data_IF_613198036880
#
_entry.id   IF_613198036880
#
_cell.length_a   1.000
_cell.length_b   1.000
_cell.length_c   1.000
_cell.angle_alpha   90.00
_cell.angle_beta   90.00
_cell.angle_gamma   90.00
#
_symmetry.space_group_name_H-M   'P 1'
#
loop_
_entity.id
_entity.type
_entity.pdbx_description
1 polymer ?
#
# COMPACT_ATOMS: atom_id res chain seq x y z
N UNK A 1 16.81 -6.78 21.92
CA UNK A 1 15.74 -6.78 20.78
C UNK A 1 14.45 -6.85 21.17
N UNK A 2 14.21 -7.96 21.42
CA UNK A 2 12.67 -8.14 22.11
C UNK A 2 11.35 -7.58 22.91
N UNK A 3 12.69 -6.89 23.83
CA UNK A 3 12.59 -6.03 24.86
C UNK A 3 11.90 -4.58 24.56
N UNK A 4 12.77 -4.06 23.53
CA UNK A 4 12.87 -2.80 22.72
C UNK A 4 11.62 -2.69 21.63
N UNK A 5 11.86 -3.32 20.81
CA UNK A 5 10.78 -3.32 19.39
C UNK A 5 10.32 -5.00 19.54
N UNK A 6 9.27 -5.44 20.18
CA UNK A 6 8.55 -6.57 20.25
C UNK A 6 8.39 -6.88 18.65
N UNK A 7 7.93 -6.49 18.42
CA UNK A 7 6.55 -6.29 16.58
C UNK A 7 8.03 -5.92 15.84
N UNK A 8 8.87 -5.47 15.66
CA UNK A 8 9.66 -4.94 14.82
C UNK A 8 10.46 -6.99 14.79
N UNK A 9 10.76 -7.53 16.29
CA UNK A 9 11.53 -8.57 16.37
C UNK A 9 10.96 -9.81 15.22
N UNK A 10 9.54 -9.77 15.94
CA UNK A 10 8.37 -10.85 15.45
C UNK A 10 8.69 -10.49 14.05
N UNK A 11 8.45 -9.55 13.29
CA UNK A 11 8.25 -9.05 12.01
C UNK A 11 9.62 -9.80 11.01
N UNK A 12 10.80 -9.29 11.18
CA UNK A 12 12.21 -9.38 10.59
C UNK A 12 13.09 -10.17 11.22
N UNK A 13 12.86 -10.65 12.49
CA UNK A 13 13.84 -10.99 13.10
C UNK A 13 15.02 -9.87 14.02
N UNK A 14 15.72 -10.55 15.10
CA UNK A 14 16.17 -9.04 16.10
C UNK A 14 17.53 -8.91 15.18
N UNK A 15 18.06 -9.29 14.17
CA UNK A 15 19.55 -8.87 13.47
C UNK A 15 19.27 -8.27 12.66
N UNK A 16 17.75 -7.99 12.02
CA UNK A 16 18.02 -7.01 10.86
C UNK A 16 17.41 -6.30 11.65
N UNK A 17 16.41 -6.40 12.27
CA UNK A 17 15.56 -5.02 13.42
C UNK A 17 16.94 -4.67 14.44
N UNK A 18 17.60 -4.68 14.71
CA UNK A 18 19.13 -4.26 15.22
C UNK A 18 19.87 -3.29 14.19
N UNK A 19 19.88 -4.47 13.41
CA UNK A 19 20.82 -3.04 12.56
C UNK A 19 19.63 -1.89 11.64
N UNK A 20 18.83 -2.47 11.56
CA UNK A 20 17.72 -0.82 10.96
C UNK A 20 17.26 -0.05 12.09
N UNK A 21 17.53 -0.08 13.36
CA UNK A 21 17.25 0.63 14.83
C UNK A 21 18.68 1.50 14.88
N UNK A 22 19.94 0.60 14.99
CA UNK A 22 21.37 0.88 15.43
C UNK A 22 21.68 2.20 14.05
N UNK A 23 21.04 2.17 12.34
CA UNK A 23 20.97 2.58 11.33
C UNK A 23 20.58 3.97 11.63
N UNK A 24 19.25 3.81 11.85
CA UNK A 24 18.27 5.10 12.12
C UNK A 24 19.01 5.84 13.08
N UNK A 25 19.97 5.34 14.45
CA UNK A 25 20.73 6.10 15.38
C UNK A 25 19.53 5.66 16.70
N UNK A 26 17.94 5.72 16.32
CA UNK A 26 17.05 5.21 17.46
C UNK A 26 15.96 4.73 17.05
N UNK A 27 15.04 4.48 17.86
CA UNK A 27 13.28 3.48 17.26
C UNK A 27 12.43 4.54 16.86
N UNK A 28 12.59 5.70 17.71
CA UNK A 28 11.79 7.06 17.34
C UNK A 28 12.11 7.59 16.10
N UNK A 29 13.24 7.89 16.01
CA UNK A 29 13.82 8.01 14.59
C UNK A 29 13.43 6.92 13.37
N UNK A 30 13.40 5.80 13.97
CA UNK A 30 13.04 4.71 12.70
C UNK A 30 11.45 5.14 12.74
N UNK A 31 10.65 4.97 13.19
CA UNK A 31 9.20 5.23 13.65
C UNK A 31 8.91 6.25 13.10
N UNK A 32 9.81 7.68 12.66
CA UNK A 32 9.21 8.75 11.77
C UNK A 32 9.56 8.76 10.11
N UNK A 33 10.32 7.47 9.82
CA UNK A 33 11.19 7.39 8.75
C UNK A 33 9.91 7.01 7.54
N UNK A 34 8.96 7.54 6.37
CA UNK A 34 8.14 6.96 5.39
C UNK A 34 9.13 5.53 5.46
N UNK A 35 8.01 4.40 4.85
CA UNK A 35 8.48 3.32 4.64
C UNK A 35 9.13 2.98 3.20
N UNK A 36 9.31 4.02 2.13
CA UNK A 36 10.00 3.87 1.12
C UNK A 36 11.59 4.20 1.94
N UNK A 37 11.77 4.93 2.50
CA UNK A 37 13.03 5.39 3.59
C UNK A 37 13.41 4.06 4.02
N UNK A 38 12.53 3.40 4.62
CA UNK A 38 13.20 2.36 5.62
C UNK A 38 13.30 0.99 5.10
N UNK A 39 12.74 0.79 3.40
CA UNK A 39 13.14 -0.16 2.24
C UNK A 39 14.60 0.17 1.94
N UNK A 40 14.95 1.50 1.90
CA UNK A 40 16.50 1.63 1.20
C UNK A 40 17.67 1.90 2.02
N UNK A 41 17.05 1.98 3.52
CA UNK A 41 17.99 2.55 4.59
C UNK A 41 19.37 1.21 4.50
N UNK A 42 20.50 1.85 4.54
CA UNK A 42 21.48 1.06 4.34
C UNK A 42 22.31 0.99 2.96
N UNK A 43 21.45 1.90 1.60
CA UNK A 43 21.64 1.63 0.70
C UNK A 43 21.89 3.21 0.22
N UNK A 44 22.00 3.86 0.57
CA UNK A 44 22.01 5.43 0.74
C UNK A 44 23.11 5.91 -0.26
N UNK A 45 24.13 5.52 -0.28
CA UNK A 45 25.34 6.03 -0.84
C UNK A 45 25.10 5.43 -2.25
N UNK A 46 24.59 4.09 -2.49
CA UNK A 46 24.30 3.68 -3.42
C UNK A 46 22.98 4.62 -4.79
N UNK A 47 22.32 4.95 -4.02
CA UNK A 47 21.22 5.73 -4.48
C UNK A 47 21.64 7.17 -4.73
N UNK A 48 22.46 7.42 -4.09
CA UNK A 48 23.43 9.10 -4.25
C UNK A 48 23.71 9.03 -5.59
N UNK A 49 25.01 8.09 -5.45
CA UNK A 49 25.28 7.47 -6.83
C UNK A 49 24.61 7.45 -7.99
N UNK A 50 23.34 6.44 -8.15
CA UNK A 50 22.22 6.24 -9.25
C UNK A 50 21.76 7.72 -9.45
N UNK A 51 21.69 8.37 -8.68
CA UNK A 51 20.67 10.12 -8.48
C UNK A 51 21.71 10.81 -9.93
N UNK A 52 23.19 10.87 -9.35
CA UNK A 52 24.26 11.66 -10.15
C UNK A 52 24.07 10.95 -11.28
N UNK A 53 23.91 9.74 -11.45
CA UNK A 53 24.71 9.14 -12.95
C UNK A 53 23.50 8.72 -13.70
N UNK A 54 22.30 9.39 -13.31
CA UNK A 54 20.80 8.71 -13.78
C UNK A 54 20.31 7.15 -13.89
N UNK A 55 21.40 6.45 -13.10
CA UNK A 55 21.57 5.44 -13.09
C UNK A 55 19.92 4.34 -12.48
N UNK A 56 20.06 3.17 -12.63
CA UNK A 56 18.75 2.28 -12.03
C UNK A 56 19.02 2.55 -10.40
N UNK A 57 18.06 3.20 -9.37
CA UNK A 57 17.94 3.31 -8.00
C UNK A 57 18.08 2.25 -7.62
N UNK A 58 18.85 1.57 -6.17
CA UNK A 58 18.03 0.09 -5.42
C UNK A 58 17.31 0.40 -5.04
N UNK A 59 17.18 -0.68 -5.27
CA UNK A 59 15.32 -1.65 -4.74
C UNK A 59 15.07 -1.73 -3.61
N UNK A 60 16.29 -2.51 -2.29
CA UNK A 60 16.62 -2.70 -1.16
C UNK A 60 17.69 -2.45 -0.76
N UNK A 61 17.90 -1.83 0.63
CA UNK A 61 18.86 -1.29 1.50
C UNK A 61 19.27 -2.80 2.43
N UNK A 62 19.21 -2.24 3.78
CA UNK A 62 19.53 -3.59 4.80
C UNK A 62 18.29 -4.70 4.79
N UNK A 63 17.21 -4.00 4.79
CA UNK A 63 15.80 -5.25 4.73
C UNK A 63 16.59 -6.34 3.78
N UNK A 64 16.89 -6.41 2.90
CA UNK A 64 17.64 -7.52 2.36
C UNK A 64 17.57 -8.65 2.65
N UNK A 65 18.18 -8.12 3.81
CA UNK A 65 18.69 -10.24 4.85
C UNK A 65 17.79 -10.38 5.36
N UNK A 66 16.53 -10.38 5.19
CA UNK A 66 15.51 -10.88 5.56
C UNK A 66 15.17 -11.83 4.89
N UNK A 67 14.63 -13.14 5.77
CA UNK A 67 14.53 -14.16 5.55
C UNK A 67 13.16 -14.42 4.35
N UNK A 68 12.65 -13.19 4.18
CA UNK A 68 11.37 -13.06 3.40
C UNK A 68 11.85 -12.88 1.77
N UNK A 69 12.91 -12.29 2.02
CA UNK A 69 13.22 -11.21 0.63
C UNK A 69 14.56 -12.55 0.65
N UNK A 70 15.06 -13.51 1.02
CA UNK A 70 15.99 -14.50 0.91
C UNK A 70 14.85 -15.42 -0.13
N UNK A 71 14.01 -15.84 0.23
CA UNK A 71 12.88 -16.85 -0.15
C UNK A 71 11.77 -16.51 -1.36
N UNK A 72 12.05 -15.18 -1.84
CA UNK A 72 11.20 -14.85 -2.66
C UNK A 72 11.98 -14.56 -4.30
N UNK A 73 11.02 -14.93 -5.35
CA UNK A 73 11.85 -15.18 -6.84
C UNK A 73 12.36 -13.62 -7.10
N UNK A 74 13.69 -14.11 -8.03
CA UNK A 74 14.23 -13.13 -8.30
C UNK A 74 13.47 -11.96 -8.74
N UNK A 75 12.30 -11.88 -9.37
CA UNK A 75 11.44 -10.97 -9.87
C UNK A 75 10.63 -10.16 -8.99
N UNK A 76 10.16 -11.01 -8.25
CA UNK A 76 9.21 -10.65 -6.37
C UNK A 76 10.17 -9.82 -5.76
N UNK A 77 11.61 -9.61 -5.49
CA UNK A 77 12.43 -9.54 -4.60
C UNK A 77 11.77 -8.13 -4.15
N UNK A 78 12.12 -7.14 -5.18
CA UNK A 78 11.59 -5.52 -4.80
C UNK A 78 10.29 -5.49 -4.56
N UNK A 79 9.56 -6.28 -5.03
CA UNK A 79 7.46 -6.05 -4.72
C UNK A 79 7.93 -6.54 -3.29
N UNK A 80 8.39 -7.55 -2.80
CA UNK A 80 8.06 -8.18 -1.33
C UNK A 80 9.01 -7.10 -0.46
N UNK A 81 10.16 -6.50 -0.58
CA UNK A 81 10.74 -5.79 -0.10
C UNK A 81 9.98 -4.36 0.66
N UNK A 82 9.35 -3.93 -0.76
CA UNK A 82 8.16 -2.80 -0.44
C UNK A 82 7.34 -3.29 0.70
N UNK A 83 6.55 -4.28 0.41
CA UNK A 83 5.82 -4.71 1.10
C UNK A 83 5.83 -5.04 2.54
N UNK A 84 6.87 -5.50 2.77
CA UNK A 84 7.97 -5.82 4.20
C UNK A 84 8.44 -4.11 5.04
N UNK A 85 8.53 -3.34 3.88
CA UNK A 85 9.04 -2.58 4.44
C UNK A 85 8.14 -1.43 5.28
N UNK A 86 6.80 -1.44 4.89
CA UNK A 86 5.11 -0.93 4.80
C UNK A 86 5.48 -1.68 6.12
N UNK A 87 4.88 -3.05 6.31
CA UNK A 87 4.84 -3.68 7.53
C UNK A 87 6.12 -3.65 8.95
N UNK A 88 7.46 -3.29 8.44
CA UNK A 88 8.15 -2.86 9.39
C UNK A 88 8.07 -1.57 9.54
N UNK A 89 7.23 -0.44 9.06
CA UNK A 89 7.59 1.31 9.52
C UNK A 89 6.57 0.74 10.35
N UNK A 90 5.10 -0.08 10.44
CA UNK A 90 4.18 0.11 10.99
C UNK A 90 4.51 -0.28 12.86
N UNK A 91 5.30 -1.56 12.22
CA UNK A 91 5.33 -2.34 13.05
C UNK A 91 6.49 -1.61 14.33
N UNK A 92 7.31 -0.55 13.76
CA UNK A 92 8.39 0.16 14.60
C UNK A 92 7.26 1.43 15.51
N UNK A 93 6.63 2.36 14.43
CA UNK A 93 5.70 3.01 15.28
C UNK A 93 4.62 2.08 16.25
N UNK A 94 3.85 1.08 16.41
CA UNK A 94 3.66 0.50 17.40
C UNK A 94 4.23 0.41 18.56
N UNK A 95 5.56 -0.01 18.13
CA UNK A 95 6.95 -0.45 19.24
C UNK A 95 7.24 0.95 19.74
N UNK A 96 7.22 2.20 19.43
CA UNK A 96 7.82 3.09 19.67
C UNK A 96 6.21 4.32 20.54
N UNK A 97 5.19 4.03 20.16
CA UNK A 97 3.99 4.75 20.72
C UNK A 97 2.70 4.26 20.87
N UNK A 98 2.71 2.84 21.22
CA UNK A 98 1.91 2.03 21.94
C UNK A 98 2.88 2.09 23.49
N UNK A 99 1.64 1.91 24.56
CA UNK A 99 1.82 1.99 25.73
C UNK A 99 2.00 0.01 26.08
N UNK A 100 1.23 -0.45 25.36
CA UNK A 100 1.41 -1.84 25.68
C UNK A 100 1.84 -2.92 24.72
N UNK A 101 3.02 -3.60 25.40
CA UNK A 101 4.07 -3.93 25.10
C UNK A 101 3.92 -5.85 24.85
N UNK A 102 3.13 -5.41 23.56
CA UNK A 102 3.24 -6.73 22.96
C UNK A 102 3.84 -7.21 21.47
N UNK A 103 3.84 -8.40 21.05
CA UNK A 103 4.32 -9.06 19.66
C UNK A 103 3.21 -9.60 18.81
N UNK A 104 2.24 -9.49 19.43
CA UNK A 104 0.96 -9.99 18.80
C UNK A 104 0.75 -9.35 16.71
N UNK A 105 0.96 -8.09 17.15
CA UNK A 105 1.01 -7.17 15.50
C UNK A 105 1.96 -7.57 14.73
N UNK A 106 3.24 -7.61 15.39
CA UNK A 106 4.39 -8.23 14.27
C UNK A 106 4.28 -9.74 14.18
N UNK A 107 3.59 -10.62 14.83
CA UNK A 107 3.20 -12.04 14.36
C UNK A 107 2.65 -11.69 13.55
N UNK A 108 1.23 -11.37 13.58
CA UNK A 108 0.33 -11.10 12.32
C UNK A 108 0.63 -10.24 11.30
N UNK A 109 1.10 -9.34 11.02
CA UNK A 109 2.29 -8.69 10.19
C UNK A 109 3.03 -9.58 9.16
N UNK A 110 3.55 -10.76 10.20
CA UNK A 110 4.62 -11.67 9.61
C UNK A 110 3.73 -12.43 8.75
N UNK A 111 2.99 -13.16 9.40
CA UNK A 111 1.45 -14.52 8.35
C UNK A 111 1.52 -13.36 7.65
N UNK A 112 0.85 -12.03 7.46
CA UNK A 112 0.69 -11.16 5.85
C UNK A 112 1.56 -11.42 5.25
N UNK A 113 3.17 -11.08 5.80
CA UNK A 113 3.82 -11.03 4.65
C UNK A 113 4.01 -12.92 3.86
N UNK A 114 4.19 -13.48 4.58
CA UNK A 114 3.97 -15.34 4.16
C UNK A 114 3.21 -15.26 3.52
N UNK A 115 1.60 -14.79 3.31
CA UNK A 115 0.51 -14.66 2.53
C UNK A 115 0.82 -14.06 1.26
N UNK A 116 1.74 -13.20 1.62
CA UNK A 116 1.99 -12.30 0.39
C UNK A 116 2.64 -12.77 -0.77
N UNK A 117 4.22 -13.94 -0.14
CA UNK A 117 4.88 -14.43 -0.85
C UNK A 117 4.09 -15.87 -1.57
N UNK A 118 3.41 -16.19 -1.21
CA UNK A 118 2.48 -16.85 -1.42
C UNK A 118 1.76 -16.79 -2.67
N UNK A 119 1.17 -15.74 -2.29
CA UNK A 119 0.63 -15.03 -3.84
C UNK A 119 1.11 -14.44 -4.98
N UNK A 120 2.30 -14.35 -4.57
CA UNK A 120 3.17 -14.24 -6.15
C UNK A 120 3.89 -15.46 -6.56
N UNK A 121 3.66 -15.89 -5.71
CA UNK A 121 3.57 -17.65 -6.47
C UNK A 121 2.58 -18.71 -6.56
N UNK A 122 1.40 -18.38 -6.18
CA UNK A 122 0.30 -19.33 -6.36
C UNK A 122 -1.35 -18.27 -6.78
N UNK A 123 -0.82 -17.84 -6.31
CA UNK A 123 -2.10 -16.18 -6.67
C UNK A 123 -2.80 -16.32 -5.36
N UNK A 124 -2.92 -16.93 -4.32
CA UNK A 124 -3.52 -17.13 -3.75
C UNK A 124 -4.33 -15.68 -2.99
N UNK A 125 -5.85 -15.81 -2.54
CA UNK A 125 -6.17 -14.53 -2.40
C UNK A 125 -5.12 -14.07 -0.55
N UNK A 126 -5.26 -12.58 -0.58
CA UNK A 126 -4.65 -12.14 0.97
C UNK A 126 -5.61 -11.68 1.67
N UNK A 127 -5.17 -11.48 2.81
CA UNK A 127 -6.30 -11.26 4.02
C UNK A 127 -5.99 -9.79 4.03
N UNK A 128 -6.81 -9.14 3.89
CA UNK A 128 -7.03 -7.63 4.41
C UNK A 128 -6.45 -7.22 5.58
N UNK A 129 -5.79 -5.96 5.11
CA UNK A 129 -5.33 -5.20 6.16
C UNK A 129 -5.80 -4.59 7.81
N UNK A 130 -7.12 -4.18 7.55
CA UNK A 130 -8.07 -3.82 8.85
C UNK A 130 -8.66 -4.96 9.07
N UNK A 131 -8.20 -6.69 8.52
CA UNK A 131 -9.08 -7.77 9.38
C UNK A 131 -8.29 -8.05 10.00
N UNK A 132 -6.77 -8.10 9.62
CA UNK A 132 -5.68 -8.32 10.28
C UNK A 132 -5.16 -7.23 11.56
N UNK A 133 -5.46 -6.46 11.50
CA UNK A 133 -4.65 -5.61 12.30
C UNK A 133 -6.20 -5.46 13.80
N UNK A 134 -7.50 -5.96 13.06
CA UNK A 134 -8.24 -5.87 14.36
C UNK A 134 -8.19 -6.97 14.84
N UNK A 135 -7.69 -8.19 14.87
CA UNK A 135 -7.33 -9.97 15.25
C UNK A 135 -6.17 -9.48 15.85
N UNK A 136 -5.10 -8.67 15.98
CA UNK A 136 -4.19 -8.46 16.36
C UNK A 136 -4.08 -7.85 17.45
N UNK A 137 -4.78 -6.52 17.72
CA UNK A 137 -6.10 -5.95 18.49
C UNK A 137 -6.40 -6.96 19.74
N UNK A 138 -7.65 -7.27 19.17
CA UNK A 138 -7.94 -8.34 20.10
C UNK A 138 -7.48 -9.28 21.07
N UNK A 139 -5.83 -9.91 20.02
CA UNK A 139 -5.05 -10.72 20.67
C UNK A 139 -3.90 -10.00 21.96
N UNK A 140 -4.05 -8.83 21.35
CA UNK A 140 -3.43 -7.79 22.30
C UNK A 140 -3.92 -7.36 23.26
N UNK A 141 -5.33 -7.62 23.45
CA UNK A 141 -6.06 -7.26 24.74
C UNK A 141 -6.36 -5.39 24.33
N UNK A 142 -6.11 -4.95 23.70
CA UNK A 142 -6.55 -3.47 23.45
C UNK A 142 -7.62 -3.21 22.49
N UNK A 143 -8.55 -4.38 22.09
CA UNK A 143 -9.84 -4.27 21.77
C UNK A 143 -10.70 -4.16 22.41
N UNK A 144 -11.21 -3.29 23.70
CA UNK A 144 -11.95 -2.74 24.39
C UNK A 144 -12.77 -2.16 23.25
N UNK A 145 -14.22 -3.04 23.14
CA UNK A 145 -15.34 -2.30 22.44
C UNK A 145 -15.86 -1.31 21.78
N UNK A 146 -14.97 -1.78 20.25
CA UNK A 146 -15.72 -0.85 19.68
C UNK A 146 -16.96 -1.13 18.69
N UNK A 147 -17.69 -1.74 19.58
CA UNK A 147 -19.39 -1.25 18.81
C UNK A 147 -20.05 -0.14 18.16
N UNK A 148 -18.92 0.59 18.18
CA UNK A 148 -19.34 2.15 17.41
C UNK A 148 -18.80 2.26 16.29
N UNK A 149 -17.87 1.82 15.62
CA UNK A 149 -17.06 1.73 14.40
C UNK A 149 -18.25 0.67 13.38
N UNK A 150 -18.93 -0.70 13.83
CA UNK A 150 -19.65 -1.34 12.67
C UNK A 150 -21.22 -0.59 12.65
N UNK A 151 -21.17 0.62 13.09
CA UNK A 151 -22.45 1.13 12.98
C UNK A 151 -22.30 2.59 11.90
N UNK A 152 -20.77 3.01 11.77
CA UNK A 152 -20.67 4.04 10.86
C UNK A 152 -20.58 3.29 9.58
N UNK A 153 -20.00 2.20 9.43
CA UNK A 153 -19.56 1.61 8.22
C UNK A 153 -20.89 1.06 7.76
N UNK A 154 -22.17 0.65 8.15
CA UNK A 154 -23.32 0.44 7.85
C UNK A 154 -24.07 1.40 7.38
N UNK A 155 -23.45 2.39 8.30
CA UNK A 155 -24.62 3.56 8.08
C UNK A 155 -23.98 4.58 6.50
N UNK A 156 -22.95 4.45 5.72
CA UNK A 156 -21.91 5.43 4.57
C UNK A 156 -22.74 4.00 3.20
N UNK A 157 -22.60 2.66 4.07
CA UNK A 157 -23.18 1.67 2.88
C UNK A 157 -24.62 2.06 2.36
N UNK A 158 -25.51 2.49 3.35
CA UNK A 158 -27.08 2.63 3.12
C UNK A 158 -27.35 3.99 2.13
N UNK A 159 -26.58 4.66 2.91
CA UNK A 159 -26.07 6.01 2.43
C UNK A 159 -25.96 6.45 0.77
N UNK A 160 -25.59 5.50 0.43
CA UNK A 160 -24.30 5.05 -1.03
C UNK A 160 -25.86 4.30 -1.75
N UNK A 161 -26.08 3.40 -1.04
CA UNK A 161 -27.23 2.99 -1.85
C UNK A 161 -28.51 3.25 -2.14
N UNK A 162 -28.98 4.04 -1.33
CA UNK A 162 -30.41 4.96 -1.66
C UNK A 162 -29.69 6.27 -2.21
N UNK A 163 -28.48 6.82 -2.63
CA UNK A 163 -28.23 7.52 -3.75
C UNK A 163 -27.97 6.70 -5.28
N UNK A 164 -27.81 5.57 -4.65
CA UNK A 164 -27.70 4.73 -6.17
C UNK A 164 -29.00 4.85 -6.98
N UNK A 165 -30.21 4.05 -5.85
CA UNK A 165 -31.45 3.91 -6.39
C UNK A 165 -32.52 5.48 -6.88
N UNK A 166 -31.87 6.83 -5.97
CA UNK A 166 -32.32 7.71 -6.20
C UNK A 166 -31.99 8.60 -7.91
N UNK A 167 -30.68 7.70 -8.43
CA UNK A 167 -29.81 7.92 -9.65
C UNK A 167 -30.47 7.54 -10.83
N UNK A 168 -31.03 6.01 -10.78
CA UNK A 168 -31.39 5.10 -11.75
C UNK A 168 -33.22 5.72 -11.54
N UNK A 169 -33.92 5.78 -10.90
CA UNK A 169 -34.90 6.31 -10.50
C UNK A 169 -35.33 7.47 -11.73
N UNK A 170 -34.12 8.72 -11.67
CA UNK A 170 -34.07 9.62 -12.35
C UNK A 170 -34.00 9.96 -13.98
N UNK A 171 -33.52 8.42 -14.28
CA UNK A 171 -32.39 8.11 -15.69
C UNK A 171 -34.45 7.96 -16.58
N UNK A 172 -35.18 7.54 -15.88
CA UNK A 172 -35.86 6.36 -16.52
C UNK A 172 -37.14 7.57 -17.21
N UNK A 173 -37.39 8.93 -16.60
CA UNK A 173 -38.33 9.61 -17.02
C UNK A 173 -38.31 10.89 -18.34
N UNK A 174 -36.71 10.79 -18.91
CA UNK A 174 -36.86 11.29 -20.69
C UNK A 174 -36.47 10.68 -21.83
N UNK A 175 -37.24 10.27 -22.36
CA UNK A 175 -36.86 10.03 -23.74
C UNK A 175 -37.37 10.28 -25.08
N UNK A 176 -38.51 11.68 -24.78
CA UNK A 176 -39.09 11.92 -26.09
C UNK A 176 -38.90 13.02 -26.26
N UNK A 177 -38.18 14.37 -26.45
CA UNK A 177 -38.05 15.79 -26.31
C UNK A 177 -36.53 16.31 -27.57
N UNK A 178 -35.92 15.47 -27.85
CA UNK A 178 -34.51 15.68 -28.48
C UNK A 178 -34.27 15.12 -29.83
N UNK A 179 -35.64 14.68 -30.60
CA UNK A 179 -35.40 14.09 -32.13
C UNK A 179 -35.77 14.96 -33.57
N UNK A 180 -36.22 16.19 -32.50
CA UNK A 180 -37.30 16.96 -33.67
C UNK A 180 -36.03 18.16 -34.23
N UNK A 181 -34.87 18.77 -33.51
CA UNK A 181 -33.95 19.33 -33.58
C UNK A 181 -32.88 19.44 -34.36
N UNK A 182 -32.32 18.62 -34.91
CA UNK A 182 -31.30 18.08 -35.28
C UNK A 182 -31.45 18.06 -37.23
N UNK A 183 -32.74 17.82 -37.84
CA UNK A 183 -33.13 18.04 -39.22
C UNK A 183 -33.08 19.55 -40.47
N UNK A 184 -32.84 20.40 -39.67
CA UNK A 184 -32.47 21.69 -40.54
C UNK A 184 -31.32 22.33 -40.32
N UNK A 185 -30.30 21.89 -40.57
CA UNK A 185 -29.11 22.53 -41.10
C UNK A 185 -27.79 21.63 -41.61
N UNK A 186 -28.41 21.22 -42.86
CA UNK A 186 -27.21 20.58 -43.76
C UNK A 186 -27.23 21.08 -45.17
N UNK A 187 -26.17 22.44 -45.86
CA UNK A 187 -26.68 22.12 -46.91
C UNK A 187 -25.45 23.23 -47.18
N UNK A 188 -24.13 22.71 -47.98
CA UNK A 188 -23.32 23.73 -48.36
C UNK A 188 -22.21 24.01 -47.87
N UNK A 189 -20.98 23.59 -47.80
CA UNK A 189 -20.05 24.10 -49.21
C UNK A 189 -18.91 22.87 -49.06
N UNK A 190 -18.68 22.70 -50.63
CA UNK A 190 -17.31 21.62 -51.19
C UNK A 190 -16.26 22.65 -51.14
N UNK A 191 -15.09 22.11 -51.23
CA UNK A 191 -13.87 21.73 -52.37
C UNK A 191 -12.68 22.90 -50.97
N UNK A 192 -11.94 22.24 -51.75
CA UNK A 192 -10.53 22.71 -51.66
C UNK A 192 -9.48 22.27 -50.51
N UNK A 193 -8.84 21.74 -50.60
CA UNK A 193 -7.21 21.50 -51.70
C UNK A 193 -6.18 20.59 -50.92
N UNK A 194 -5.97 19.41 -52.16
CA UNK A 194 -4.90 18.85 -51.78
C UNK A 194 -3.23 19.44 -52.57
N UNK A 195 -2.83 19.49 -51.44
CA UNK A 195 -0.99 19.23 -51.81
C UNK A 195 -0.17 19.74 -51.10
N UNK A 196 0.28 18.95 -50.76
CA UNK A 196 2.36 19.42 -50.77
C UNK A 196 2.89 18.51 -49.46
N UNK A 197 3.60 17.92 -49.98
CA UNK A 197 5.32 17.12 -50.11
C UNK A 197 6.09 17.19 -49.00
N UNK A 198 6.35 16.27 -48.46
CA UNK A 198 7.40 15.59 -49.35
C UNK A 198 8.99 16.48 -49.15
N UNK A 199 9.88 16.35 -48.39
CA UNK A 199 11.31 16.74 -48.96
C UNK A 199 11.89 17.98 -47.43
N UNK A 200 12.30 17.54 -46.37
CA UNK A 200 13.75 17.08 -46.50
C UNK A 200 14.05 16.50 -45.17
#
# INVERSE_FOLDING_TARGET
MHAVAPNLSALIGETVGARLISHAGSLVNLAKYPASTVQILGAEKALFRALKTKGNTPKYGLIFHSSFIGRAKAKNKGRISRYLANKASIASRIDCFSDVVTDAFGERMREQVEERLKFYDDGAATTKNSTAMSEAAKKAGIGGDSASDKKKSKKDKKDKKDKKEKKEEKSSDEPEKKKEKKRKSGGDEEEGEKKKKKKK
#
